data_IF_637605880263
#
_entry.id   IF_637605880263
#
_cell.length_a   1.000
_cell.length_b   1.000
_cell.length_c   1.000
_cell.angle_alpha   90.00
_cell.angle_beta   90.00
_cell.angle_gamma   90.00
#
_symmetry.space_group_name_H-M   'P 1'
#
loop_
_entity.id
_entity.type
_entity.pdbx_description
1 polymer ?
#
# COMPACT_ATOMS: atom_id res chain seq x y z
N UNK A 1 5.77 -16.08 -11.48
CA UNK A 1 5.66 -14.81 -10.53
C UNK A 1 6.11 -13.33 -11.46
N UNK A 2 4.72 -12.97 -12.37
CA UNK A 2 4.96 -12.51 -13.56
C UNK A 2 4.20 -11.04 -13.13
N UNK A 3 3.65 -10.72 -12.07
CA UNK A 3 2.29 -9.66 -11.95
C UNK A 3 2.17 -9.12 -10.74
N UNK A 4 3.36 -9.44 -10.06
CA UNK A 4 2.94 -8.63 -8.63
C UNK A 4 2.72 -7.31 -8.66
N UNK A 5 1.82 -6.35 -7.58
CA UNK A 5 1.93 -5.28 -7.67
C UNK A 5 2.22 -4.34 -6.23
N UNK A 6 2.94 -3.31 -6.57
CA UNK A 6 3.06 -2.54 -4.80
C UNK A 6 2.14 -1.33 -4.75
N UNK A 7 0.99 -1.58 -3.75
CA UNK A 7 -0.02 -0.69 -3.48
C UNK A 7 0.72 0.28 -2.71
N UNK A 8 1.03 1.83 -3.77
CA UNK A 8 1.97 2.59 -3.03
C UNK A 8 0.53 3.86 -2.17
N UNK A 9 0.33 4.14 -0.89
CA UNK A 9 -0.72 4.46 -0.19
C UNK A 9 -0.76 6.17 -0.87
N UNK A 10 0.01 6.60 -0.70
CA UNK A 10 0.27 8.19 -1.12
C UNK A 10 1.05 8.61 -2.30
N UNK A 11 1.09 8.71 -3.18
CA UNK A 11 2.07 9.67 -4.14
C UNK A 11 2.68 11.27 -3.42
N UNK A 12 4.22 11.30 -2.89
CA UNK A 12 4.75 12.42 -2.74
C UNK A 12 6.06 12.89 -3.22
N UNK A 13 6.51 13.66 -2.25
CA UNK A 13 7.88 13.95 -2.89
C UNK A 13 9.17 12.97 -2.95
N UNK A 14 8.57 11.57 -2.72
CA UNK A 14 9.73 10.33 -1.91
C UNK A 14 9.64 9.30 -3.68
N UNK A 15 10.95 9.10 -3.75
CA UNK A 15 10.96 8.46 -4.82
C UNK A 15 11.07 6.56 -4.44
N UNK A 16 10.19 5.68 -5.45
CA UNK A 16 9.76 4.55 -4.49
C UNK A 16 10.82 3.80 -6.25
N UNK A 17 11.05 4.05 -7.03
CA UNK A 17 12.08 3.47 -7.77
C UNK A 17 12.70 1.97 -7.42
N UNK A 18 12.79 1.82 -6.11
CA UNK A 18 13.67 0.99 -5.53
C UNK A 18 12.40 -0.11 -5.22
N UNK A 19 11.32 -0.07 -5.01
CA UNK A 19 10.28 -0.89 -4.62
C UNK A 19 9.85 -2.06 -5.92
N UNK A 20 10.14 -1.27 -7.29
CA UNK A 20 9.73 -1.61 -8.46
C UNK A 20 10.10 -3.02 -8.65
N UNK A 21 11.54 -3.55 -7.61
CA UNK A 21 11.80 -5.33 -7.58
C UNK A 21 11.00 -5.93 -6.96
N UNK A 22 9.90 -4.93 -6.37
CA UNK A 22 8.64 -6.31 -5.83
C UNK A 22 7.53 -6.14 -6.44
N UNK A 23 7.59 -5.39 -7.73
CA UNK A 23 6.31 -5.72 -8.19
C UNK A 23 6.25 -4.08 -9.04
N UNK A 24 4.87 -4.26 -10.16
CA UNK A 24 4.11 -2.60 -10.50
C UNK A 24 3.70 -2.00 -9.84
N UNK A 25 3.92 -0.68 -9.64
CA UNK A 25 3.91 0.32 -8.92
C UNK A 25 2.39 0.98 -8.92
N UNK A 26 1.22 0.94 -8.35
CA UNK A 26 -0.19 1.38 -8.11
C UNK A 26 -0.40 2.25 -7.03
N UNK A 27 -0.26 3.65 -7.82
CA UNK A 27 -0.33 4.96 -6.32
C UNK A 27 -1.84 4.95 -5.91
N UNK A 28 -2.09 4.61 -4.82
CA UNK A 28 -3.82 4.79 -4.80
C UNK A 28 -4.15 5.86 -4.50
N UNK A 29 -3.63 7.07 -4.07
CA UNK A 29 -3.79 8.64 -4.02
C UNK A 29 -2.60 9.66 -4.47
N UNK A 30 -2.43 10.99 -4.54
CA UNK A 30 -1.46 11.97 -5.03
C UNK A 30 -1.56 13.18 -4.13
N UNK A 31 -0.55 13.38 -3.74
CA UNK A 31 -0.71 15.03 -3.04
C UNK A 31 -1.12 14.59 -1.91
N UNK A 32 -1.65 15.84 -1.54
CA UNK A 32 -2.21 16.60 -0.62
C UNK A 32 -3.83 16.00 -0.16
N UNK A 33 -3.76 15.21 1.75
CA UNK A 33 -5.03 14.06 2.29
C UNK A 33 -5.07 15.47 3.04
N UNK A 34 -6.65 15.30 3.02
CA UNK A 34 -7.20 15.95 4.68
C UNK A 34 -7.07 14.73 5.22
N UNK A 35 -6.78 14.58 6.46
CA UNK A 35 -6.51 13.48 7.53
C UNK A 35 -8.37 12.77 8.06
N UNK A 36 -9.12 13.75 8.05
CA UNK A 36 -10.59 13.52 8.47
C UNK A 36 -11.03 12.78 7.39
N UNK A 37 -10.77 13.15 6.04
CA UNK A 37 -11.44 12.63 5.08
C UNK A 37 -11.65 11.07 5.32
N UNK A 38 -11.98 10.14 5.85
CA UNK A 38 -11.78 8.85 6.26
C UNK A 38 -12.46 8.16 5.47
N UNK A 39 -13.92 8.27 5.12
CA UNK A 39 -14.41 7.93 4.01
C UNK A 39 -14.37 7.53 3.23
N UNK A 40 -13.57 8.69 2.07
CA UNK A 40 -13.08 9.25 1.29
C UNK A 40 -11.98 8.15 0.62
N UNK A 41 -10.80 8.19 1.66
CA UNK A 41 -10.05 6.89 2.06
C UNK A 41 -10.40 5.71 1.88
N UNK A 42 -11.24 5.08 2.18
CA UNK A 42 -11.80 3.91 2.41
C UNK A 42 -12.49 3.57 0.90
N UNK A 43 -13.00 4.55 0.31
CA UNK A 43 -13.87 4.04 -0.86
C UNK A 43 -12.70 3.92 -1.97
N UNK A 44 -11.72 4.89 -2.16
CA UNK A 44 -10.89 4.96 -3.01
C UNK A 44 -9.81 3.59 -2.77
N UNK A 45 -9.32 3.47 -1.78
CA UNK A 45 -7.96 2.58 -1.54
C UNK A 45 -9.14 0.84 -1.41
N UNK A 46 -10.45 1.01 -1.46
CA UNK A 46 -11.32 -0.14 -1.84
C UNK A 46 -11.40 -0.05 -3.39
N UNK A 47 -11.34 0.42 -4.00
CA UNK A 47 -11.30 0.45 -5.82
C UNK A 47 -10.31 0.21 -5.75
N UNK A 48 -8.89 1.06 -5.69
CA UNK A 48 -7.33 0.88 -6.17
C UNK A 48 -7.44 -0.86 -5.85
N UNK A 49 -7.71 -1.25 -4.83
CA UNK A 49 -7.19 -2.31 -4.56
C UNK A 49 -8.29 -3.50 -4.97
N UNK A 50 -9.31 -3.01 -6.11
CA UNK A 50 -10.55 -4.11 -6.71
C UNK A 50 -9.66 -5.49 -7.53
N UNK A 51 -8.18 -4.96 -8.04
CA UNK A 51 -7.93 -5.89 -9.13
C UNK A 51 -6.56 -6.48 -8.08
N UNK A 52 -6.07 -6.54 -6.59
CA UNK A 52 -5.04 -6.66 -6.03
C UNK A 52 -5.33 -7.95 -5.55
N UNK A 53 -4.48 -9.33 -5.27
CA UNK A 53 -4.15 -10.33 -5.10
C UNK A 53 -3.54 -10.61 -3.37
N UNK A 54 -3.53 -12.25 -3.02
CA UNK A 54 -3.01 -11.92 -1.57
C UNK A 54 -1.41 -11.90 -1.73
N UNK A 55 -0.24 -11.86 -2.80
CA UNK A 55 0.96 -11.57 -2.49
C UNK A 55 1.24 -10.82 -3.39
N UNK A 56 0.23 -9.61 -3.77
CA UNK A 56 1.03 -8.09 -3.84
C UNK A 56 1.22 -7.30 -2.37
N UNK A 57 2.30 -6.51 -2.29
CA UNK A 57 2.51 -6.03 -1.62
C UNK A 57 2.06 -4.28 -1.31
N UNK A 58 1.79 -3.82 -0.02
CA UNK A 58 1.58 -2.49 0.47
C UNK A 58 2.73 -1.37 1.11
N UNK A 59 2.73 -0.68 0.43
CA UNK A 59 3.87 0.62 0.23
C UNK A 59 3.19 1.41 1.44
N UNK A 60 3.91 1.70 3.07
CA UNK A 60 3.41 2.37 4.08
C UNK A 60 4.23 3.59 3.62
N UNK A 61 3.40 5.02 3.69
CA UNK A 61 4.30 6.30 3.60
C UNK A 61 3.12 7.23 3.79
N UNK A 62 3.55 8.65 4.15
CA UNK A 62 2.10 9.31 4.42
C UNK A 62 1.66 9.87 5.83
N UNK A 63 0.72 9.72 5.78
CA UNK A 63 -0.10 9.95 7.03
C UNK A 63 -0.63 8.68 7.46
N UNK A 64 0.14 8.81 9.23
CA UNK A 64 -0.48 7.37 9.88
C UNK A 64 -2.00 6.54 9.72
N UNK A 65 -2.91 7.80 9.59
CA UNK A 65 -4.60 7.41 9.27
C UNK A 65 -5.23 6.56 7.82
N UNK A 66 -3.84 7.30 6.84
CA UNK A 66 -3.92 6.16 5.15
C UNK A 66 -3.62 5.02 5.49
N UNK A 67 -2.53 5.03 5.88
CA UNK A 67 -1.58 3.62 5.68
C UNK A 67 -2.42 2.51 6.99
N UNK A 68 -3.30 3.06 8.28
CA UNK A 68 -4.21 2.01 8.64
C UNK A 68 -5.48 1.38 7.73
N UNK A 69 -5.94 2.18 7.61
CA UNK A 69 -7.08 2.03 6.93
C UNK A 69 -6.66 1.46 4.85
N UNK A 70 -6.04 1.53 4.90
CA UNK A 70 -5.06 0.70 3.44
C UNK A 70 -4.46 -0.54 4.04
N UNK A 71 -3.84 -0.83 5.51
CA UNK A 71 -3.64 -1.84 6.06
C UNK A 71 -5.21 -2.29 6.41
N UNK A 72 -6.16 -2.25 6.86
CA UNK A 72 -7.20 -2.89 6.88
C UNK A 72 -8.20 -3.08 5.87
N UNK A 73 -8.00 -2.40 5.18
CA UNK A 73 -8.64 -2.76 3.82
C UNK A 73 -7.96 -4.49 2.76
N UNK A 74 -6.62 -4.49 2.75
CA UNK A 74 -5.77 -5.20 2.33
C UNK A 74 -5.65 -6.40 3.22
N UNK A 75 -5.69 -6.17 4.55
CA UNK A 75 -6.20 -7.26 5.62
C UNK A 75 -7.31 -7.91 5.65
N UNK A 76 -8.27 -7.45 5.31
CA UNK A 76 -9.72 -7.86 5.25
C UNK A 76 -9.99 -8.50 3.92
N UNK A 77 -9.15 -8.19 3.00
CA UNK A 77 -9.45 -8.57 1.92
C UNK A 77 -9.15 -10.14 1.57
N UNK A 78 -7.63 -9.73 1.73
CA UNK A 78 -6.75 -11.42 1.53
C UNK A 78 -6.14 -12.13 2.91
N UNK A 79 -6.65 -11.72 4.01
CA UNK A 79 -6.14 -12.31 4.73
C UNK A 79 -4.87 -12.60 5.25
N UNK A 80 -4.27 -11.69 4.30
CA UNK A 80 -2.88 -11.60 4.36
C UNK A 80 -2.67 -9.82 4.83
N UNK A 81 -0.66 -9.52 5.26
CA UNK A 81 -0.51 -8.45 5.25
C UNK A 81 0.86 -8.33 4.62
N UNK A 82 1.09 -7.62 3.38
CA UNK A 82 2.17 -7.37 3.00
C UNK A 82 3.08 -6.67 2.97
N UNK A 83 3.91 -6.15 3.74
CA UNK A 83 4.35 -4.59 3.93
C UNK A 83 5.46 -4.61 3.15
N UNK A 84 6.05 -3.51 2.55
CA UNK A 84 6.96 -3.09 1.88
C UNK A 84 7.59 -1.38 3.25
N UNK A 85 8.00 -1.81 3.80
CA UNK A 85 9.23 -0.52 4.95
C UNK A 85 10.18 -0.17 4.61
N UNK A 86 10.94 1.41 4.32
CA UNK A 86 11.79 1.87 3.96
C UNK A 86 12.71 1.96 4.91
N UNK A 87 14.04 1.33 4.55
CA UNK A 87 14.76 1.25 5.60
C UNK A 87 16.64 1.63 5.08
N UNK A 88 16.74 2.68 5.65
CA UNK A 88 18.58 2.23 5.35
C UNK A 88 18.80 2.71 3.91
N UNK A 89 18.11 3.18 2.81
CA UNK A 89 18.05 3.35 1.70
C UNK A 89 17.44 2.28 0.29
N UNK A 90 16.74 1.14 1.31
CA UNK A 90 16.09 0.22 0.46
C UNK A 90 14.38 0.08 1.35
N UNK A 91 14.02 -0.80 0.57
CA UNK A 91 12.33 -1.14 1.01
C UNK A 91 12.91 -3.04 1.39
N UNK A 92 12.18 -3.17 2.44
CA UNK A 92 12.40 -4.52 3.09
C UNK A 92 11.05 -4.85 3.24
N UNK A 93 10.42 -6.38 2.45
CA UNK A 93 9.49 -6.90 2.45
C UNK A 93 9.35 -7.68 4.62
N UNK A 94 8.06 -7.47 5.02
CA UNK A 94 7.51 -8.15 6.33
C UNK A 94 6.31 -8.41 6.11
N UNK A 95 5.82 -9.94 5.65
CA UNK A 95 4.82 -10.54 5.64
C UNK A 95 4.08 -11.14 6.60
N UNK A 96 2.65 -11.17 6.74
CA UNK A 96 2.15 -11.36 7.49
C UNK A 96 0.91 -12.51 7.44
N UNK A 97 0.32 -13.76 7.94
CA UNK A 97 -0.38 -14.91 7.36
C UNK A 97 -1.32 -13.40 8.83
N UNK A 98 -2.43 -13.35 8.12
CA UNK A 98 -3.82 -13.21 9.73
C UNK A 98 -4.67 -14.00 9.41
N UNK A 99 -5.21 -14.94 11.45
CA UNK A 99 -5.81 -15.81 11.30
C UNK A 99 -7.31 -15.05 11.30
#
# INVERSE_FOLDING_TARGET
>A
MANAKVYIVNKSAHDFSGAEKYGKLIFMTEGKMNRFSTNDMIRQFKESMEESYKDDYLLLCSLNVMNAIACAVFARKHGTLNLLLYKEGEYVERNHVLD
#
